data_IF_308814278481
#
_entry.id   IF_308814278481
#
_cell.length_a   1.000
_cell.length_b   1.000
_cell.length_c   1.000
_cell.angle_alpha   90.00
_cell.angle_beta   90.00
_cell.angle_gamma   90.00
#
_symmetry.space_group_name_H-M   'P 1'
#
loop_
_entity.id
_entity.type
_entity.pdbx_description
1 polymer ?
#
# COMPACT_ATOMS: atom_id res chain seq x y z
N UNK A 1 -62.28 2.64 -59.82
CA UNK A 1 -61.63 1.32 -59.63
C UNK A 1 -62.36 1.16 -57.92
N UNK A 2 -63.09 0.57 -57.63
CA UNK A 2 -63.51 -1.11 -57.80
C UNK A 2 -62.43 -1.77 -56.53
N UNK A 3 -63.24 -2.18 -55.69
CA UNK A 3 -64.16 -3.19 -55.11
C UNK A 3 -63.11 -4.75 -55.07
N UNK A 4 -63.46 -5.43 -54.00
CA UNK A 4 -63.23 -6.90 -53.79
C UNK A 4 -61.73 -6.67 -53.27
N UNK A 5 -61.66 -7.68 -51.83
CA UNK A 5 -62.07 -8.53 -51.39
C UNK A 5 -61.47 -9.79 -51.84
N UNK A 6 -60.87 -10.72 -50.96
CA UNK A 6 -60.15 -12.03 -51.18
C UNK A 6 -58.85 -12.17 -50.42
N UNK A 7 -58.54 -13.28 -49.81
CA UNK A 7 -58.66 -14.52 -49.72
C UNK A 7 -58.32 -14.92 -48.09
N UNK A 8 -58.79 -15.65 -47.43
CA UNK A 8 -58.55 -16.72 -46.16
C UNK A 8 -57.44 -17.44 -47.05
N UNK A 9 -56.57 -18.01 -45.84
CA UNK A 9 -56.84 -19.81 -45.62
C UNK A 9 -55.23 -19.96 -44.77
N UNK A 10 -55.67 -21.34 -44.28
CA UNK A 10 -54.28 -22.17 -43.90
C UNK A 10 -53.88 -21.57 -42.43
N UNK A 11 -54.40 -21.75 -41.12
CA UNK A 11 -54.78 -23.25 -40.30
C UNK A 11 -53.70 -24.00 -41.20
N UNK A 12 -52.76 -24.94 -40.11
CA UNK A 12 -53.09 -26.27 -39.43
C UNK A 12 -52.12 -25.92 -38.50
N UNK A 13 -52.04 -26.56 -37.16
CA UNK A 13 -51.93 -27.31 -36.71
C UNK A 13 -49.88 -27.91 -35.88
N UNK A 14 -50.16 -28.11 -35.29
CA UNK A 14 -49.43 -29.27 -34.24
C UNK A 14 -47.42 -29.06 -34.60
N UNK A 15 -46.67 -28.99 -33.55
CA UNK A 15 -46.08 -29.85 -32.78
C UNK A 15 -45.01 -29.96 -32.07
N UNK A 16 -45.65 -30.87 -31.08
CA UNK A 16 -44.84 -30.87 -30.06
C UNK A 16 -43.07 -31.43 -30.35
N UNK A 17 -42.02 -30.53 -29.47
CA UNK A 17 -41.30 -30.97 -30.21
C UNK A 17 -39.77 -30.59 -29.24
N UNK A 18 -40.05 -32.32 -28.50
CA UNK A 18 -38.90 -32.54 -27.34
C UNK A 18 -37.83 -33.22 -27.99
N UNK A 19 -36.34 -31.96 -27.46
CA UNK A 19 -35.28 -32.54 -27.31
C UNK A 19 -34.34 -32.66 -28.54
N UNK A 20 -33.23 -32.50 -28.45
CA UNK A 20 -32.05 -32.39 -27.09
C UNK A 20 -30.91 -31.62 -26.89
N UNK A 21 -30.37 -31.33 -26.72
CA UNK A 21 -28.76 -30.39 -26.37
C UNK A 21 -27.80 -30.42 -25.25
N UNK A 22 -27.10 -30.83 -25.15
CA UNK A 22 -25.99 -31.41 -24.09
C UNK A 22 -24.89 -30.02 -24.50
N UNK A 23 -24.37 -29.67 -23.33
CA UNK A 23 -23.59 -28.40 -23.73
C UNK A 23 -23.19 -28.03 -22.54
N UNK A 24 -22.23 -28.98 -22.04
CA UNK A 24 -21.45 -28.43 -21.21
C UNK A 24 -20.42 -27.22 -21.02
N UNK A 25 -20.69 -26.48 -20.76
CA UNK A 25 -19.89 -24.61 -20.66
C UNK A 25 -19.49 -24.35 -19.30
N UNK A 26 -17.98 -24.73 -18.78
CA UNK A 26 -17.73 -24.72 -18.01
C UNK A 26 -18.04 -22.99 -17.26
N UNK A 27 -18.24 -23.39 -15.90
CA UNK A 27 -18.42 -22.18 -14.66
C UNK A 27 -16.86 -21.28 -15.13
N UNK A 28 -17.27 -20.04 -15.83
CA UNK A 28 -16.82 -19.02 -15.87
C UNK A 28 -16.05 -18.59 -14.44
N UNK A 29 -15.54 -19.50 -13.35
CA UNK A 29 -14.34 -18.35 -12.24
C UNK A 29 -14.06 -17.84 -13.03
N UNK A 30 -14.64 -16.09 -12.88
CA UNK A 30 -13.89 -15.15 -13.40
C UNK A 30 -12.40 -15.41 -12.27
N UNK A 31 -11.03 -15.09 -12.83
CA UNK A 31 -9.91 -15.62 -12.00
C UNK A 31 -10.55 -14.44 -11.16
N UNK A 32 -10.53 -14.59 -9.85
CA UNK A 32 -10.27 -13.87 -8.97
C UNK A 32 -8.79 -12.68 -9.06
N UNK A 33 -9.27 -11.51 -9.90
CA UNK A 33 -7.34 -10.89 -9.76
C UNK A 33 -7.40 -10.47 -8.29
N UNK A 34 -5.84 -10.95 -8.00
CA UNK A 34 -5.86 -10.38 -6.56
C UNK A 34 -6.35 -8.73 -6.94
N UNK A 35 -6.96 -8.39 -5.82
CA UNK A 35 -7.10 -6.89 -5.72
C UNK A 35 -5.71 -6.42 -5.05
N UNK A 36 -4.69 -6.12 -6.05
CA UNK A 36 -4.18 -5.26 -5.89
C UNK A 36 -4.46 -4.76 -3.96
N UNK A 37 -4.01 -4.79 -3.32
CA UNK A 37 -4.54 -4.38 -2.27
C UNK A 37 -4.18 -2.94 -1.67
N UNK A 38 -5.19 -2.36 -2.37
CA UNK A 38 -4.95 -1.17 -2.37
C UNK A 38 -4.56 -0.43 -0.52
N UNK A 39 -3.54 0.77 -1.08
CA UNK A 39 -2.99 0.32 0.62
C UNK A 39 -4.25 1.53 0.79
N UNK A 40 -4.54 1.32 2.27
CA UNK A 40 -5.62 2.40 2.79
C UNK A 40 -5.52 3.51 3.19
N UNK A 41 -6.63 4.77 2.67
CA UNK A 41 -5.92 5.81 2.74
C UNK A 41 -5.93 6.44 3.77
N UNK A 42 -4.84 6.59 3.49
CA UNK A 42 -3.90 7.70 4.83
C UNK A 42 -4.65 8.94 5.71
N UNK A 43 -5.01 8.72 6.44
CA UNK A 43 -5.50 10.33 7.23
C UNK A 43 -4.81 11.22 6.60
N UNK A 44 -5.02 12.67 6.16
CA UNK A 44 -4.31 13.91 6.29
C UNK A 44 -4.04 14.59 7.17
N UNK A 45 -3.92 13.88 8.37
CA UNK A 45 -3.81 14.54 9.73
C UNK A 45 -3.34 13.63 10.65
N UNK A 46 -3.01 13.31 12.11
CA UNK A 46 -2.41 12.53 12.92
C UNK A 46 -1.35 11.85 12.86
N UNK A 47 -0.63 12.38 11.67
CA UNK A 47 0.55 11.47 11.27
C UNK A 47 1.85 11.53 12.69
N UNK A 48 2.49 10.59 12.91
CA UNK A 48 3.70 10.63 13.77
C UNK A 48 4.75 11.28 13.51
N UNK A 49 4.94 12.13 13.78
CA UNK A 49 5.91 14.07 13.77
C UNK A 49 7.19 13.43 14.51
N UNK A 50 8.12 13.06 13.67
CA UNK A 50 10.06 12.66 14.00
C UNK A 50 10.61 13.53 14.64
N UNK A 51 10.23 14.89 15.00
CA UNK A 51 11.15 16.24 15.04
C UNK A 51 11.64 16.47 16.39
N UNK A 52 10.84 15.27 17.67
CA UNK A 52 11.43 15.11 18.83
C UNK A 52 12.35 14.01 18.69
N UNK A 53 12.55 13.41 17.93
CA UNK A 53 13.46 12.10 18.03
C UNK A 53 14.88 12.03 18.07
N UNK A 54 15.10 11.81 19.48
CA UNK A 54 16.47 12.37 19.73
C UNK A 54 17.52 10.89 19.48
N UNK A 55 17.01 9.62 19.55
CA UNK A 55 17.97 7.97 19.64
C UNK A 55 17.48 7.72 18.36
N UNK A 56 18.19 6.39 17.86
CA UNK A 56 17.97 5.54 16.78
C UNK A 56 17.07 4.75 17.27
N UNK A 57 16.88 4.48 19.15
CA UNK A 57 16.08 3.87 19.43
C UNK A 57 14.46 4.87 19.16
N UNK A 58 14.39 5.28 19.56
CA UNK A 58 12.71 6.35 19.54
C UNK A 58 12.53 6.35 18.08
N UNK A 59 14.07 6.47 16.76
CA UNK A 59 13.25 6.45 15.28
C UNK A 59 12.51 5.28 15.12
N UNK A 60 13.02 3.82 15.58
CA UNK A 60 12.03 2.61 15.70
C UNK A 60 11.07 2.51 16.25
N UNK A 61 10.96 3.33 17.23
CA UNK A 61 9.28 3.39 18.04
C UNK A 61 8.57 4.27 17.22
N UNK A 62 9.19 5.49 16.74
CA UNK A 62 8.24 6.25 15.48
C UNK A 62 7.95 5.74 14.70
N UNK A 63 8.39 4.83 13.96
CA UNK A 63 8.62 4.00 13.04
C UNK A 63 7.54 2.87 13.20
N UNK A 64 7.66 2.45 14.42
CA UNK A 64 6.27 1.19 14.73
C UNK A 64 4.73 2.65 14.85
N UNK A 65 5.09 3.36 15.33
CA UNK A 65 3.50 4.48 15.22
C UNK A 65 3.26 4.72 13.71
N UNK A 66 4.22 5.08 13.54
CA UNK A 66 3.86 5.37 11.82
C UNK A 66 3.21 3.79 11.28
N UNK A 67 3.58 3.01 11.42
CA UNK A 67 2.57 1.67 10.96
C UNK A 67 1.32 1.38 11.77
N UNK A 68 1.17 2.25 12.81
CA UNK A 68 -0.02 1.68 13.62
C UNK A 68 -0.81 2.72 12.49
N UNK A 69 -0.30 4.12 12.56
CA UNK A 69 -0.79 5.30 11.77
C UNK A 69 -1.65 5.15 10.19
N UNK A 70 -0.58 3.90 9.45
CA UNK A 70 -1.11 3.61 8.00
C UNK A 70 -1.86 2.77 8.35
N UNK A 71 -2.50 2.19 9.40
CA UNK A 71 -3.95 1.22 9.32
C UNK A 71 -2.99 -0.26 9.37
N UNK A 72 -1.42 -0.39 10.36
CA UNK A 72 -0.65 -1.39 10.52
C UNK A 72 -0.81 -3.15 9.10
N UNK A 73 0.10 -2.35 8.48
CA UNK A 73 0.03 -2.93 7.44
C UNK A 73 1.11 -4.35 7.74
N UNK A 74 0.83 -5.70 7.26
CA UNK A 74 1.32 -6.43 7.46
C UNK A 74 3.08 -7.10 6.61
N UNK A 75 4.04 -7.47 7.54
CA UNK A 75 5.28 -7.95 6.79
C UNK A 75 5.36 -7.75 5.05
N UNK A 76 4.05 -8.98 4.97
CA UNK A 76 4.30 -9.43 3.37
C UNK A 76 3.39 -7.82 2.31
N UNK A 77 2.38 -7.28 3.22
CA UNK A 77 1.92 -5.70 2.41
C UNK A 77 3.13 -4.92 2.08
N UNK A 78 3.67 -4.76 3.49
CA UNK A 78 5.46 -3.47 3.10
C UNK A 78 6.25 -4.44 2.65
N UNK A 79 6.59 -5.61 2.14
CA UNK A 79 7.18 -6.16 1.29
C UNK A 79 6.30 -6.12 -0.32
N UNK A 80 5.87 -6.54 -0.64
CA UNK A 80 5.05 -5.72 -1.89
C UNK A 80 4.99 -4.43 -1.86
N UNK A 81 5.06 -3.72 -1.19
CA UNK A 81 4.86 -1.97 -1.56
C UNK A 81 6.35 -1.70 -1.51
N UNK A 82 7.41 -2.43 -0.92
CA UNK A 82 8.79 -2.09 -1.04
C UNK A 82 9.69 -2.74 -2.05
N UNK A 83 8.83 -2.87 -3.08
CA UNK A 83 9.25 -3.13 -4.64
C UNK A 83 10.81 -4.05 -4.67
N UNK A 84 10.67 -5.26 -3.65
CA UNK A 84 12.11 -5.73 -3.42
C UNK A 84 13.38 -5.18 -2.40
N UNK A 85 13.11 -3.82 -1.74
CA UNK A 85 14.38 -3.37 -0.75
C UNK A 85 13.44 -3.67 0.56
N UNK A 86 12.42 -4.19 0.47
CA UNK A 86 11.51 -4.23 2.23
C UNK A 86 11.52 -5.62 2.49
N UNK A 87 12.12 -6.50 2.14
CA UNK A 87 12.25 -7.76 2.84
C UNK A 87 11.67 -8.47 3.82
N UNK A 88 10.62 -9.17 4.04
CA UNK A 88 9.89 -9.37 4.92
C UNK A 88 11.14 -9.79 6.34
N UNK A 89 12.39 -10.51 6.17
CA UNK A 89 13.22 -10.83 7.45
C UNK A 89 14.06 -8.60 7.72
N UNK A 90 14.36 -8.20 6.90
CA UNK A 90 15.03 -7.35 7.15
C UNK A 90 13.94 -5.74 7.92
N UNK A 91 12.35 -6.17 7.73
CA UNK A 91 11.62 -5.15 7.94
C UNK A 91 11.14 -5.80 9.61
N UNK A 92 11.09 -6.96 9.64
CA UNK A 92 10.92 -7.63 10.60
C UNK A 92 12.60 -7.24 12.16
N UNK A 93 13.28 -7.48 11.40
CA UNK A 93 14.98 -6.94 12.03
C UNK A 93 14.96 -5.25 12.62
N UNK A 94 14.24 -4.56 11.46
CA UNK A 94 14.65 -3.45 11.67
C UNK A 94 13.57 -2.96 12.76
N UNK A 95 12.39 -3.09 12.90
CA UNK A 95 11.19 -2.66 13.75
C UNK A 95 11.22 -3.17 15.09
N UNK A 96 12.84 -4.48 15.60
CA UNK A 96 12.70 -4.92 16.66
C UNK A 96 13.91 -4.79 16.99
N UNK A 97 14.85 -3.98 16.07
CA UNK A 97 15.97 -3.60 16.58
C UNK A 97 16.33 -2.22 17.30
N UNK A 98 17.26 -1.43 17.79
CA UNK A 98 17.33 -0.27 18.24
C UNK A 98 18.78 0.38 17.58
N UNK A 99 19.06 0.24 16.21
CA UNK A 99 20.08 0.58 15.42
C UNK A 99 19.43 1.59 14.58
N UNK A 100 20.43 2.14 13.86
CA UNK A 100 19.89 3.88 12.55
C UNK A 100 19.36 2.64 11.72
N UNK A 101 18.36 2.71 11.05
CA UNK A 101 17.93 1.73 9.75
C UNK A 101 18.89 2.52 8.11
N UNK A 102 19.22 1.70 7.62
CA UNK A 102 19.80 2.29 6.66
C UNK A 102 18.62 2.77 5.76
N UNK A 103 19.06 3.73 5.08
CA UNK A 103 18.57 4.98 4.16
C UNK A 103 17.36 4.44 3.53
N UNK A 104 17.86 3.66 2.77
CA UNK A 104 16.66 3.13 1.50
C UNK A 104 15.74 2.52 1.85
N UNK A 105 15.58 1.57 2.98
CA UNK A 105 15.17 0.87 3.91
C UNK A 105 14.11 1.84 4.95
N UNK A 106 14.52 2.83 5.24
CA UNK A 106 13.62 3.82 5.90
C UNK A 106 13.07 4.52 5.02
N UNK A 107 13.68 5.13 4.02
CA UNK A 107 12.31 5.67 2.80
C UNK A 107 11.30 4.95 2.34
N UNK A 108 11.95 3.66 1.74
CA UNK A 108 10.90 2.51 1.32
C UNK A 108 9.94 2.52 2.66
N UNK A 109 9.88 1.89 3.85
CA UNK A 109 9.11 1.63 4.79
C UNK A 109 8.15 2.84 4.92
N UNK A 110 8.19 4.01 4.83
CA UNK A 110 8.01 5.20 5.41
C UNK A 110 6.98 5.23 4.32
N UNK A 111 7.20 5.41 2.89
CA UNK A 111 6.49 5.46 1.95
C UNK A 111 5.23 4.11 1.83
N UNK A 112 6.38 2.83 1.86
CA UNK A 112 4.79 1.76 2.34
C UNK A 112 3.92 1.81 2.88
N UNK A 113 4.09 2.72 4.16
CA UNK A 113 3.24 3.13 5.24
C UNK A 113 2.10 4.06 4.87
N UNK A 114 2.16 5.22 3.91
CA UNK A 114 1.57 6.38 3.81
C UNK A 114 2.43 7.96 3.62
N UNK A 115 3.54 7.66 4.26
CA UNK A 115 4.08 9.05 4.28
C UNK A 115 5.12 9.59 3.23
N UNK A 116 4.51 10.63 2.63
CA UNK A 116 5.12 11.26 1.55
C UNK A 116 5.12 12.50 1.20
N UNK A 117 5.55 13.43 0.19
CA UNK A 117 5.95 14.93 0.53
C UNK A 117 6.37 15.59 1.35
N UNK A 118 5.85 16.67 2.20
CA UNK A 118 6.68 17.36 3.14
C UNK A 118 7.00 16.41 4.32
N UNK A 119 6.60 15.61 4.94
CA UNK A 119 6.25 14.83 6.12
C UNK A 119 7.21 14.05 5.56
N UNK A 120 7.83 13.58 4.97
CA UNK A 120 8.65 12.52 4.34
C UNK A 120 9.89 13.93 4.72
N UNK A 121 9.81 14.73 4.14
CA UNK A 121 11.45 15.31 4.12
C UNK A 121 11.63 15.46 5.31
N UNK A 122 10.91 15.84 6.67
CA UNK A 122 11.09 16.06 8.16
C UNK A 122 11.60 14.60 8.57
N UNK A 123 11.15 13.73 8.18
CA UNK A 123 11.61 12.38 8.41
C UNK A 123 13.02 12.19 8.15
N UNK A 124 13.32 12.47 6.66
CA UNK A 124 14.75 12.23 6.17
C UNK A 124 15.42 13.23 6.65
N UNK A 125 15.12 14.06 7.46
CA UNK A 125 15.92 15.52 8.40
C UNK A 125 16.57 15.01 9.52
N UNK A 126 15.42 14.36 10.29
CA UNK A 126 15.67 13.13 11.86
C UNK A 126 16.57 12.26 11.30
N UNK A 127 16.18 11.85 10.33
CA UNK A 127 17.38 10.56 10.08
C UNK A 127 18.72 10.90 9.99
N UNK A 128 18.74 11.67 9.33
CA UNK A 128 20.66 12.53 8.69
C UNK A 128 21.35 13.45 10.48
N UNK A 129 19.59 13.79 10.80
CA UNK A 129 20.47 14.44 12.26
C UNK A 129 20.81 13.12 13.07
N UNK A 130 20.13 11.65 12.83
CA UNK A 130 20.54 11.06 14.10
C UNK A 130 22.12 10.13 13.53
N UNK A 131 21.96 10.14 12.28
CA UNK A 131 23.21 9.44 11.62
C UNK A 131 24.82 10.53 11.38
N UNK A 132 24.29 12.06 11.43
CA UNK A 132 25.55 12.69 12.04
C UNK A 132 25.56 12.32 13.12
N UNK A 133 24.90 12.58 14.24
CA UNK A 133 25.34 12.42 15.77
C UNK A 133 26.23 10.87 16.03
N UNK A 134 25.93 10.09 15.65
CA UNK A 134 26.41 8.72 15.40
C UNK A 134 27.95 9.01 14.52
N UNK A 135 28.40 9.96 13.65
CA UNK A 135 29.47 10.01 13.18
C UNK A 135 30.45 11.64 13.72
N UNK A 136 31.28 10.97 14.64
CA UNK A 136 31.91 11.53 15.29
C UNK A 136 32.64 13.06 14.11
N UNK A 137 32.45 14.57 14.60
CA UNK A 137 33.29 15.78 13.42
C UNK A 137 32.02 15.94 12.41
N UNK A 138 31.23 15.36 12.05
CA UNK A 138 29.75 15.73 11.17
C UNK A 138 29.43 16.58 11.96
N UNK A 139 28.85 16.58 12.91
CA UNK A 139 28.00 17.81 14.10
C UNK A 139 28.49 19.19 13.54
N UNK A 140 29.45 19.63 13.77
CA UNK A 140 30.46 21.02 13.89
C UNK A 140 30.05 20.98 12.68
N UNK A 141 29.19 20.71 11.07
CA UNK A 141 28.91 21.31 9.91
C UNK A 141 27.26 21.22 9.43
N UNK A 142 26.81 20.51 10.36
CA UNK A 142 25.53 20.87 10.60
C UNK A 142 24.60 21.71 11.98
N UNK A 143 24.20 22.88 11.44
CA UNK A 143 23.61 23.48 11.97
C UNK A 143 22.20 23.14 12.43
N UNK A 144 22.03 22.88 13.94
CA UNK A 144 20.00 22.32 14.03
C UNK A 144 20.43 21.21 14.57
N UNK A 145 21.28 20.24 14.32
CA UNK A 145 21.53 18.91 15.02
C UNK A 145 21.73 18.77 16.74
N UNK A 146 22.34 19.87 17.12
CA UNK A 146 22.41 19.91 18.73
C UNK A 146 21.48 20.24 19.60
N UNK A 147 20.45 21.55 18.64
CA UNK A 147 19.50 22.40 19.25
C UNK A 147 18.04 21.22 19.69
N UNK A 148 18.30 20.46 19.89
CA UNK A 148 16.86 19.55 19.66
C UNK A 148 16.98 18.06 20.25
N UNK A 149 18.20 18.34 21.15
CA UNK A 149 18.32 17.37 22.31
C UNK A 149 18.51 17.56 23.28
N UNK A 150 17.44 19.29 23.81
CA UNK A 150 17.32 19.40 25.05
C UNK A 150 15.62 19.34 25.34
#
# INVERSE_FOLDING_TARGET
>A
RTREETERAHRTETEDGKQPGVGVGASVTAPKSPRARQRPPVPLFGQPDPIRVSSSAELIQALNAVRVWGGSPSLRELENRGKGILRRSTVSDMLRGTDLPDYDRFVAFLRACGVDGASLETWVFVWRRLKALETPGTVSWMPGAEQAAS
#
